data_IF_303826196502
#
_entry.id   IF_303826196502
#
_cell.length_a   1.000
_cell.length_b   1.000
_cell.length_c   1.000
_cell.angle_alpha   90.00
_cell.angle_beta   90.00
_cell.angle_gamma   90.00
#
_symmetry.space_group_name_H-M   'P 1'
#
loop_
_entity.id
_entity.type
_entity.pdbx_description
1 polymer ?
#
# COMPACT_ATOMS: atom_id res chain seq x y z
N UNK A 1 -4.65 18.66 -33.36
CA UNK A 1 -4.84 17.42 -33.48
C UNK A 1 -5.91 16.71 -32.75
N UNK A 2 -6.68 15.79 -33.33
CA UNK A 2 -7.67 14.90 -32.65
C UNK A 2 -7.13 13.83 -32.28
N UNK A 3 -6.99 13.15 -31.00
CA UNK A 3 -6.44 11.76 -30.39
C UNK A 3 -7.64 11.00 -29.99
N UNK A 4 -7.89 9.93 -30.48
CA UNK A 4 -8.77 8.89 -30.06
C UNK A 4 -8.21 7.60 -28.94
N UNK A 5 -9.27 7.70 -28.24
CA UNK A 5 -9.02 6.72 -27.28
C UNK A 5 -10.23 5.73 -27.20
N UNK A 6 -9.35 4.58 -26.87
CA UNK A 6 -10.07 3.47 -26.93
C UNK A 6 -9.88 2.91 -24.93
N UNK A 7 -11.27 2.56 -24.59
CA UNK A 7 -11.50 2.46 -23.52
C UNK A 7 -11.71 1.08 -23.31
N UNK A 8 -10.92 -0.08 -22.13
CA UNK A 8 -11.11 -2.08 -22.23
C UNK A 8 -11.76 -1.73 -20.73
N UNK A 9 -12.94 -2.08 -20.79
CA UNK A 9 -13.24 -2.35 -19.10
C UNK A 9 -14.26 -0.70 -19.07
N UNK A 10 -15.55 -0.94 -18.67
CA UNK A 10 -16.68 0.12 -18.54
C UNK A 10 -17.23 0.37 -17.53
N UNK A 11 -16.79 0.02 -16.49
CA UNK A 11 -16.86 -0.35 -14.99
C UNK A 11 -16.41 1.28 -14.14
N UNK A 12 -16.80 1.33 -13.42
CA UNK A 12 -16.35 2.47 -12.68
C UNK A 12 -15.42 3.42 -12.70
N UNK A 13 -14.49 3.12 -13.01
CA UNK A 13 -13.33 3.88 -14.00
C UNK A 13 -13.14 3.98 -15.14
N UNK A 14 -13.45 3.26 -15.47
CA UNK A 14 -13.58 3.11 -17.29
C UNK A 14 -14.65 4.48 -17.70
N UNK A 15 -16.18 3.99 -16.84
CA UNK A 15 -17.14 5.46 -17.03
C UNK A 15 -15.95 6.53 -16.89
N UNK A 16 -15.97 6.74 -15.49
CA UNK A 16 -15.56 8.24 -14.77
C UNK A 16 -14.33 8.61 -16.02
N UNK A 17 -13.53 8.36 -16.21
CA UNK A 17 -12.61 8.46 -17.23
C UNK A 17 -13.28 9.05 -18.79
N UNK A 18 -14.26 8.22 -19.32
CA UNK A 18 -14.92 8.50 -20.44
C UNK A 18 -16.04 10.00 -20.27
N UNK A 19 -16.22 10.43 -19.06
CA UNK A 19 -16.72 11.46 -18.42
C UNK A 19 -16.49 12.28 -18.43
N UNK A 20 -14.85 11.94 -17.62
CA UNK A 20 -13.93 13.08 -17.36
C UNK A 20 -13.82 13.95 -18.47
N UNK A 21 -13.18 13.37 -19.87
CA UNK A 21 -12.68 13.66 -21.05
C UNK A 21 -13.62 14.48 -21.82
N UNK A 22 -15.25 14.38 -21.73
CA UNK A 22 -15.51 14.60 -22.08
C UNK A 22 -16.33 16.25 -21.13
N UNK A 23 -16.52 15.99 -20.19
CA UNK A 23 -16.48 17.20 -19.23
C UNK A 23 -15.81 18.12 -19.16
N UNK A 24 -14.66 17.83 -19.48
CA UNK A 24 -13.23 18.55 -19.24
C UNK A 24 -12.90 18.95 -21.03
N UNK A 25 -13.08 18.81 -21.99
CA UNK A 25 -12.40 18.30 -23.15
C UNK A 25 -12.03 20.17 -23.66
N UNK A 26 -12.76 20.33 -23.19
CA UNK A 26 -12.36 22.77 -23.88
C UNK A 26 -11.08 23.07 -22.78
N UNK A 27 -11.45 22.52 -21.73
CA UNK A 27 -9.95 22.76 -20.51
C UNK A 27 -8.41 22.01 -20.25
N UNK A 28 -9.15 20.77 -20.99
CA UNK A 28 -8.06 19.66 -21.62
C UNK A 28 -7.34 20.35 -22.64
N UNK A 29 -8.34 20.67 -23.76
CA UNK A 29 -8.01 21.26 -25.16
C UNK A 29 -6.94 22.40 -24.78
N UNK A 30 -7.51 23.37 -23.65
CA UNK A 30 -6.89 24.50 -23.31
C UNK A 30 -5.35 24.46 -22.89
N UNK A 31 -5.25 23.56 -21.87
CA UNK A 31 -4.12 23.42 -20.93
C UNK A 31 -3.29 22.55 -21.92
N UNK A 32 -3.18 21.59 -22.64
CA UNK A 32 -2.37 20.36 -23.15
C UNK A 32 -2.21 20.76 -25.13
N UNK A 33 -3.36 21.67 -25.64
CA UNK A 33 -3.07 21.61 -26.78
C UNK A 33 -3.85 20.33 -27.34
N UNK A 34 -4.08 19.61 -27.14
CA UNK A 34 -5.14 18.04 -27.34
C UNK A 34 -6.10 18.28 -26.99
N UNK A 35 -6.46 17.60 -28.63
CA UNK A 35 -8.15 17.14 -28.57
C UNK A 35 -8.71 15.85 -28.49
N UNK A 36 -9.00 15.20 -27.46
CA UNK A 36 -9.38 14.20 -27.06
C UNK A 36 -10.69 13.63 -26.52
N UNK A 37 -11.01 12.53 -27.66
CA UNK A 37 -12.30 12.04 -27.69
C UNK A 37 -12.51 10.31 -27.21
N UNK A 38 -13.30 10.06 -26.38
CA UNK A 38 -13.17 8.46 -26.50
C UNK A 38 -14.07 7.78 -27.89
N UNK A 39 -13.02 6.88 -28.53
CA UNK A 39 -13.94 6.41 -29.84
C UNK A 39 -13.95 5.06 -29.94
N UNK A 40 -13.55 4.45 -28.69
CA UNK A 40 -13.87 3.04 -29.28
C UNK A 40 -14.22 2.75 -27.06
N UNK A 41 -15.11 1.79 -27.07
CA UNK A 41 -14.95 1.14 -25.74
C UNK A 41 -15.29 -0.49 -26.03
N UNK A 42 -14.52 -0.97 -25.18
CA UNK A 42 -14.71 -2.65 -25.09
C UNK A 42 -15.03 -2.99 -23.85
N UNK A 43 -16.77 -3.70 -23.74
CA UNK A 43 -17.13 -4.07 -22.37
C UNK A 43 -17.46 -4.83 -22.32
N UNK A 44 -18.12 -5.99 -21.66
CA UNK A 44 -19.27 -7.39 -21.34
C UNK A 44 -20.56 -6.88 -21.11
N UNK A 45 -20.73 -5.69 -20.91
CA UNK A 45 -22.07 -4.93 -20.50
C UNK A 45 -22.10 -3.75 -21.27
N UNK A 46 -23.22 -3.12 -22.02
CA UNK A 46 -23.66 -2.36 -22.67
C UNK A 46 -23.86 -1.02 -21.60
N UNK A 47 -22.90 -0.06 -22.32
CA UNK A 47 -23.39 1.42 -21.64
C UNK A 47 -24.53 1.60 -21.69
N UNK A 48 -24.67 2.41 -20.61
CA UNK A 48 -26.45 2.89 -20.42
C UNK A 48 -26.51 4.00 -21.45
N UNK A 49 -25.70 5.26 -21.61
CA UNK A 49 -25.60 6.29 -22.63
C UNK A 49 -25.62 6.03 -23.70
N UNK A 50 -26.30 6.33 -24.84
CA UNK A 50 -26.61 5.61 -26.14
C UNK A 50 -25.17 6.47 -27.11
N UNK A 51 -24.52 7.47 -26.40
CA UNK A 51 -23.24 7.62 -27.06
C UNK A 51 -22.28 6.74 -27.05
N UNK A 52 -22.10 6.13 -25.76
CA UNK A 52 -21.37 4.89 -25.72
C UNK A 52 -21.52 3.66 -26.38
N UNK A 53 -22.82 3.31 -26.20
CA UNK A 53 -23.29 1.82 -26.75
C UNK A 53 -22.75 2.61 -28.44
N UNK A 54 -23.00 3.26 -29.74
CA UNK A 54 -22.44 3.51 -30.70
C UNK A 54 -21.02 3.44 -31.17
N UNK A 55 -20.12 3.30 -29.53
CA UNK A 55 -18.89 3.27 -29.76
C UNK A 55 -18.46 1.75 -29.34
N UNK A 56 -19.26 1.05 -28.73
CA UNK A 56 -19.24 -0.83 -28.48
C UNK A 56 -18.41 -1.31 -29.34
N UNK A 57 -17.63 -2.15 -28.74
CA UNK A 57 -17.04 -3.23 -29.71
C UNK A 57 -17.02 -4.40 -29.26
N UNK A 58 -17.00 -5.57 -30.02
CA UNK A 58 -16.94 -6.95 -29.06
C UNK A 58 -15.29 -7.78 -28.99
N UNK A 59 -14.46 -7.11 -29.69
CA UNK A 59 -13.40 -7.54 -29.62
C UNK A 59 -12.32 -6.30 -29.89
N UNK A 60 -11.05 -6.85 -29.02
CA UNK A 60 -9.58 -6.11 -29.06
C UNK A 60 -8.98 -6.03 -30.64
N UNK A 61 -9.54 -6.53 -31.46
CA UNK A 61 -9.17 -6.68 -33.22
C UNK A 61 -9.50 -5.68 -33.31
N UNK A 62 -11.15 -5.66 -33.59
CA UNK A 62 -12.06 -4.12 -34.25
C UNK A 62 -11.58 -2.98 -33.86
N UNK A 63 -11.13 -2.99 -32.70
CA UNK A 63 -10.56 -1.92 -31.89
C UNK A 63 -9.16 -1.33 -32.41
N UNK A 64 -8.65 -2.35 -32.49
CA UNK A 64 -7.12 -2.11 -32.98
C UNK A 64 -6.74 -1.96 -34.33
N UNK A 65 -7.89 -2.16 -35.12
CA UNK A 65 -8.45 -2.10 -36.52
C UNK A 65 -8.74 -0.99 -37.18
N UNK A 66 -9.44 0.44 -36.12
CA UNK A 66 -9.58 1.78 -36.07
C UNK A 66 -8.62 2.63 -36.28
N UNK A 67 -8.36 3.45 -37.50
CA UNK A 67 -7.20 4.02 -37.93
C UNK A 67 -7.13 5.32 -36.81
N UNK A 68 -8.27 5.78 -36.05
CA UNK A 68 -8.05 6.94 -35.25
C UNK A 68 -8.06 6.52 -33.78
N UNK A 69 -7.58 5.38 -33.23
CA UNK A 69 -7.16 4.96 -31.79
C UNK A 69 -5.79 4.72 -31.48
N UNK A 70 -5.54 6.26 -31.00
CA UNK A 70 -3.79 6.47 -30.51
C UNK A 70 -3.50 6.08 -29.24
N UNK A 71 -4.20 6.13 -28.38
CA UNK A 71 -4.12 5.42 -26.94
C UNK A 71 -5.12 4.06 -26.35
N UNK A 72 -4.40 3.52 -25.61
CA UNK A 72 -5.92 2.33 -24.90
C UNK A 72 -5.57 2.83 -23.74
N UNK A 73 -6.97 2.82 -23.00
CA UNK A 73 -7.33 2.50 -21.79
C UNK A 73 -7.85 1.16 -21.23
N UNK A 74 -6.92 0.81 -20.10
CA UNK A 74 -7.34 -0.36 -19.51
C UNK A 74 -7.51 -0.45 -18.38
N UNK A 75 -9.19 -0.45 -17.77
CA UNK A 75 -9.95 -0.61 -16.59
C UNK A 75 -10.37 -1.86 -16.30
N UNK A 76 -10.21 -3.17 -16.72
CA UNK A 76 -10.77 -4.36 -16.19
C UNK A 76 -10.29 -4.80 -14.68
N UNK A 77 -10.58 -5.44 -13.85
CA UNK A 77 -10.48 -6.10 -12.67
C UNK A 77 -9.68 -7.32 -13.43
N UNK A 78 -8.40 -7.92 -12.28
CA UNK A 78 -7.82 -9.32 -12.31
C UNK A 78 -7.34 -9.19 -14.02
N UNK A 79 -6.23 -10.01 -14.06
CA UNK A 79 -5.12 -10.48 -15.08
C UNK A 79 -5.41 -11.01 -16.07
N UNK A 80 -6.50 -11.43 -16.16
CA UNK A 80 -6.75 -12.66 -17.54
C UNK A 80 -6.95 -11.84 -18.73
N UNK A 81 -7.92 -11.45 -19.04
CA UNK A 81 -8.73 -10.47 -20.18
C UNK A 81 -7.62 -9.35 -20.67
N UNK A 82 -7.50 -8.77 -18.66
CA UNK A 82 -6.54 -7.78 -19.18
C UNK A 82 -5.34 -7.43 -19.18
N UNK A 83 -4.14 -8.78 -19.07
CA UNK A 83 -3.04 -8.93 -19.85
C UNK A 83 -3.31 -9.57 -21.19
N UNK A 84 -4.59 -10.03 -21.80
CA UNK A 84 -3.87 -10.15 -23.62
C UNK A 84 -4.49 -9.33 -24.12
N UNK A 85 -5.56 -8.29 -23.44
CA UNK A 85 -5.69 -6.89 -24.07
C UNK A 85 -4.38 -5.91 -24.38
N UNK A 86 -4.09 -5.56 -23.27
CA UNK A 86 -2.70 -4.90 -23.02
C UNK A 86 -1.57 -5.53 -24.15
N UNK A 87 -1.39 -6.28 -23.96
CA UNK A 87 -0.20 -7.53 -24.81
C UNK A 87 -0.42 -6.87 -26.41
N UNK A 88 -1.90 -7.29 -26.91
CA UNK A 88 -2.50 -6.89 -28.31
C UNK A 88 -2.58 -5.26 -28.52
N UNK A 89 -2.94 -4.71 -27.34
CA UNK A 89 -2.90 -3.05 -27.39
C UNK A 89 -1.02 -2.51 -27.93
N UNK A 90 -0.32 -3.22 -27.06
CA UNK A 90 1.33 -2.32 -26.65
C UNK A 90 1.76 -3.22 -28.16
N UNK A 91 1.41 -4.43 -28.83
CA UNK A 91 1.95 -5.13 -29.96
C UNK A 91 1.48 -4.27 -31.13
N UNK A 92 0.51 -3.84 -30.94
CA UNK A 92 0.19 -3.14 -31.87
C UNK A 92 0.56 -1.59 -32.04
N UNK A 93 1.17 -1.18 -31.36
CA UNK A 93 2.24 -0.04 -31.57
C UNK A 93 1.44 1.09 -30.67
N UNK A 94 0.21 1.34 -30.20
CA UNK A 94 -0.46 1.82 -29.46
C UNK A 94 0.01 1.93 -27.49
N UNK A 95 0.56 3.20 -27.09
CA UNK A 95 0.73 3.30 -25.77
C UNK A 95 -1.06 2.65 -24.95
N UNK A 96 -0.68 1.92 -23.25
CA UNK A 96 -1.88 1.28 -22.33
C UNK A 96 -1.42 2.34 -21.63
N UNK A 97 -2.83 3.24 -20.94
CA UNK A 97 -2.70 3.57 -19.64
C UNK A 97 -3.72 2.67 -18.47
N UNK A 98 -3.32 2.38 -18.02
CA UNK A 98 -4.25 1.45 -16.98
C UNK A 98 -4.43 2.04 -15.60
N UNK A 99 -5.32 1.33 -15.04
CA UNK A 99 -5.86 1.20 -12.98
C UNK A 99 -5.55 -0.23 -12.40
N UNK A 100 -5.23 -1.15 -13.45
CA UNK A 100 -5.30 -2.24 -12.81
C UNK A 100 -3.52 -2.42 -11.70
N UNK A 101 -4.27 -2.48 -10.68
CA UNK A 101 -3.31 -2.74 -9.28
C UNK A 101 -2.62 -4.26 -9.44
N UNK A 102 -3.31 -4.82 -9.70
CA UNK A 102 -3.36 -6.81 -9.80
C UNK A 102 -2.53 -7.03 -10.96
N UNK A 103 -2.99 -6.69 -12.35
CA UNK A 103 -2.01 -6.78 -13.39
C UNK A 103 -0.53 -6.04 -13.24
N UNK A 104 -0.52 -4.70 -12.85
CA UNK A 104 1.02 -4.17 -13.02
C UNK A 104 1.51 -5.35 -11.76
N UNK A 105 1.33 -5.07 -10.91
CA UNK A 105 2.09 -6.19 -9.68
C UNK A 105 2.58 -7.09 -9.99
N UNK A 106 2.01 -7.77 -10.82
CA UNK A 106 2.13 -9.40 -11.32
C UNK A 106 2.79 -9.42 -12.62
N UNK A 107 2.64 -8.43 -13.50
CA UNK A 107 2.99 -8.71 -15.12
C UNK A 107 3.32 -7.49 -15.21
N UNK A 108 4.05 -6.07 -14.61
CA UNK A 108 4.74 -5.01 -15.10
C UNK A 108 5.82 -5.04 -15.53
N UNK A 109 6.80 -5.77 -14.78
CA UNK A 109 8.00 -6.03 -16.02
C UNK A 109 7.76 -6.62 -17.14
N UNK A 110 6.84 -7.69 -17.25
CA UNK A 110 6.57 -8.34 -18.62
C UNK A 110 5.91 -7.31 -19.81
N UNK A 111 4.95 -6.20 -19.59
CA UNK A 111 4.12 -5.09 -20.12
C UNK A 111 5.12 -4.12 -19.96
N UNK A 112 5.96 -3.77 -18.91
CA UNK A 112 7.03 -2.50 -19.42
C UNK A 112 7.58 -2.72 -20.71
N UNK A 113 8.69 -4.47 -20.35
CA UNK A 113 9.25 -4.81 -21.08
C UNK A 113 8.72 -4.99 -22.90
N UNK A 114 7.51 -4.96 -22.72
CA UNK A 114 7.38 -5.12 -24.08
C UNK A 114 6.77 -4.20 -24.52
N UNK A 115 6.23 -2.85 -24.20
CA UNK A 115 6.19 -1.52 -24.46
C UNK A 115 7.20 -0.61 -24.94
N UNK A 116 8.46 -0.94 -24.27
CA UNK A 116 9.82 -0.49 -24.69
C UNK A 116 10.17 -1.25 -26.02
N UNK A 117 9.79 -2.51 -25.90
CA UNK A 117 10.47 -3.54 -27.82
C UNK A 117 9.67 -2.39 -28.25
N UNK A 118 8.08 -2.09 -28.16
CA UNK A 118 7.28 -1.59 -29.50
C UNK A 118 7.52 -0.07 -29.49
N UNK A 119 8.40 0.47 -28.87
CA UNK A 119 8.73 1.73 -28.90
C UNK A 119 6.94 2.98 -28.10
N UNK A 120 6.31 1.92 -27.38
CA UNK A 120 5.28 2.86 -27.07
C UNK A 120 5.58 2.67 -25.58
N UNK A 121 4.26 3.54 -24.08
CA UNK A 121 4.56 3.43 -23.06
C UNK A 121 3.35 2.43 -22.38
N UNK A 122 3.73 2.05 -21.38
CA UNK A 122 2.77 1.51 -20.62
C UNK A 122 2.58 2.10 -19.16
N UNK A 123 2.11 3.37 -18.96
CA UNK A 123 1.33 3.74 -17.94
C UNK A 123 0.36 3.51 -16.75
N UNK A 124 0.68 3.98 -15.87
CA UNK A 124 0.03 2.62 -14.59
C UNK A 124 -0.80 3.80 -13.16
N UNK A 125 -0.30 5.26 -13.26
CA UNK A 125 -0.62 6.23 -11.85
C UNK A 125 -1.71 6.11 -11.39
N UNK A 126 -2.88 5.37 -12.02
CA UNK A 126 -3.90 5.36 -11.33
C UNK A 126 -4.00 3.69 -10.83
N UNK A 127 -2.83 2.84 -10.98
CA UNK A 127 -3.06 1.81 -10.50
C UNK A 127 -2.78 2.04 -8.79
N UNK A 128 -2.17 2.96 -7.83
CA UNK A 128 -1.73 3.46 -6.71
C UNK A 128 -1.74 4.46 -6.35
N UNK A 129 -2.76 4.94 -5.18
CA UNK A 129 -2.97 6.25 -4.58
C UNK A 129 -4.33 6.84 -4.98
N UNK A 130 -4.72 6.34 -6.24
CA UNK A 130 -6.49 6.48 -6.90
C UNK A 130 -6.13 7.84 -7.35
N UNK A 131 -6.41 9.38 -6.91
CA UNK A 131 -6.72 10.62 -7.66
C UNK A 131 -5.09 11.28 -7.06
N UNK A 132 -4.23 10.73 -6.24
CA UNK A 132 -2.88 11.26 -5.20
C UNK A 132 -1.41 11.09 -6.33
N UNK A 133 -0.38 11.75 -6.68
CA UNK A 133 0.08 11.51 -7.89
C UNK A 133 0.91 10.79 -6.98
N UNK A 134 1.28 9.58 -6.71
CA UNK A 134 2.22 9.26 -6.23
C UNK A 134 3.34 8.52 -7.07
N UNK A 135 2.75 8.12 -8.08
CA UNK A 135 3.81 6.88 -9.06
C UNK A 135 4.96 8.26 -9.89
N UNK A 136 4.48 9.70 -10.45
CA UNK A 136 4.81 11.29 -11.20
C UNK A 136 5.68 11.39 -10.34
N UNK A 137 4.77 11.51 -8.99
CA UNK A 137 6.16 12.24 -8.22
C UNK A 137 7.65 11.83 -7.83
N UNK A 138 7.60 10.39 -7.41
CA UNK A 138 8.62 9.25 -7.17
C UNK A 138 9.23 9.65 -8.58
N UNK A 139 8.58 9.27 -9.68
CA UNK A 139 9.32 9.30 -11.35
C UNK A 139 9.82 10.42 -12.04
N UNK A 140 9.31 11.06 -11.69
CA UNK A 140 9.63 12.79 -12.78
C UNK A 140 10.18 13.93 -11.21
N UNK A 141 9.69 14.08 -10.24
CA UNK A 141 9.78 15.33 -9.78
C UNK A 141 10.74 14.88 -8.46
N UNK A 142 11.45 13.78 -8.24
CA UNK A 142 12.04 13.33 -7.12
C UNK A 142 12.81 12.43 -7.49
N UNK A 143 13.47 12.51 -8.93
CA UNK A 143 14.14 11.59 -9.85
C UNK A 143 15.50 12.39 -9.12
N UNK A 144 16.09 13.37 -9.05
CA UNK A 144 17.40 13.71 -8.34
C UNK A 144 17.42 13.06 -7.06
N UNK A 145 16.14 12.77 -6.16
CA UNK A 145 16.46 12.31 -4.55
C UNK A 145 16.98 10.69 -4.77
N UNK A 146 17.42 10.69 -3.73
CA UNK A 146 17.34 9.06 -2.97
C UNK A 146 16.33 8.82 -1.98
N UNK A 147 15.26 8.23 -2.61
CA UNK A 147 14.48 7.68 -1.40
C UNK A 147 14.35 6.96 -0.54
N UNK A 148 14.79 7.39 0.91
CA UNK A 148 15.57 7.02 2.25
C UNK A 148 14.27 5.70 2.95
N UNK A 149 12.98 6.50 2.97
CA UNK A 149 12.05 5.88 3.15
C UNK A 149 10.85 6.18 2.66
N UNK A 150 9.48 5.55 2.66
CA UNK A 150 8.07 5.20 2.66
C UNK A 150 7.27 4.96 3.72
N UNK A 151 6.24 5.63 3.62
CA UNK A 151 5.41 5.15 4.97
C UNK A 151 3.78 5.26 4.30
N UNK A 152 2.90 4.36 4.14
CA UNK A 152 1.32 4.73 3.21
C UNK A 152 0.50 4.45 4.09
N UNK A 153 -0.81 5.28 3.87
CA UNK A 153 -1.56 4.36 4.24
C UNK A 153 -2.42 4.92 2.81
N UNK A 154 -2.40 3.51 2.29
CA UNK A 154 -3.05 3.23 1.03
C UNK A 154 -4.07 2.25 0.59
N UNK A 155 -5.00 2.37 1.86
CA UNK A 155 -6.60 1.70 1.47
C UNK A 155 -7.08 2.60 2.41
N UNK A 156 -8.17 2.83 1.81
CA UNK A 156 -9.57 3.72 2.57
C UNK A 156 -10.35 2.72 3.44
N UNK A 157 -10.79 1.82 3.14
CA UNK A 157 -11.46 0.49 3.75
C UNK A 157 -11.04 0.23 5.24
N UNK A 158 -9.53 0.49 5.31
CA UNK A 158 -8.88 -0.14 6.51
C UNK A 158 -8.56 0.68 7.31
N UNK A 159 -8.57 2.54 6.24
CA UNK A 159 -8.42 3.42 7.33
C UNK A 159 -9.50 4.03 8.06
N UNK A 160 -10.57 3.52 7.59
CA UNK A 160 -12.02 4.49 7.82
C UNK A 160 -12.39 3.27 8.93
N UNK A 161 -11.86 1.94 8.73
CA UNK A 161 -12.26 1.16 9.91
C UNK A 161 -11.45 1.48 11.38
N UNK A 162 -10.44 1.59 11.09
CA UNK A 162 -9.20 1.96 12.26
C UNK A 162 -9.48 3.18 13.48
N UNK A 163 -9.97 4.45 12.27
CA UNK A 163 -10.45 5.47 12.58
C UNK A 163 -11.41 5.25 12.80
N UNK A 164 -12.54 4.42 12.64
CA UNK A 164 -13.78 4.67 13.79
C UNK A 164 -14.03 3.72 14.70
N UNK A 165 -13.08 2.52 14.68
CA UNK A 165 -12.81 2.46 16.08
C UNK A 165 -12.25 2.65 17.38
N UNK A 166 -11.18 3.75 16.64
CA UNK A 166 -10.28 4.91 17.02
C UNK A 166 -11.25 5.91 18.03
N UNK A 167 -11.98 6.48 17.39
CA UNK A 167 -13.35 7.64 17.65
C UNK A 167 -14.41 7.03 18.12
N UNK A 168 -14.63 6.03 18.41
CA UNK A 168 -16.24 5.80 19.03
C UNK A 168 -15.85 4.51 20.25
N UNK A 169 -14.70 3.89 20.06
CA UNK A 169 -14.04 2.78 21.38
C UNK A 169 -15.19 1.92 20.71
N UNK A 170 -15.28 0.89 19.42
CA UNK A 170 -15.92 0.17 18.72
C UNK A 170 -15.10 -0.95 18.43
N UNK A 171 -15.29 -1.93 18.86
CA UNK A 171 -15.09 -3.32 18.12
C UNK A 171 -14.95 -3.20 16.46
N UNK A 172 -14.01 -4.44 16.17
CA UNK A 172 -13.45 -4.39 14.99
C UNK A 172 -14.88 -4.81 14.25
N UNK A 173 -15.50 -6.18 14.55
CA UNK A 173 -16.81 -6.35 13.41
C UNK A 173 -18.09 -5.43 13.21
N UNK A 174 -18.32 -4.59 14.16
CA UNK A 174 -18.88 -3.33 13.73
C UNK A 174 -18.81 -2.38 12.95
N UNK A 175 -17.67 -1.97 13.63
CA UNK A 175 -16.57 -0.76 12.66
C UNK A 175 -16.56 -1.60 10.93
N UNK A 176 -16.39 -2.77 11.13
CA UNK A 176 -16.59 -3.42 9.37
C UNK A 176 -17.73 -2.95 9.21
N UNK A 177 -18.91 -3.48 9.90
CA UNK A 177 -20.29 -3.37 9.28
C UNK A 177 -20.70 -2.36 8.93
N UNK A 178 -20.22 -1.37 9.61
CA UNK A 178 -20.48 0.13 9.37
C UNK A 178 -19.71 0.25 7.92
N UNK A 179 -19.07 0.20 7.71
CA UNK A 179 -17.80 0.08 6.55
C UNK A 179 -18.81 0.00 5.25
N UNK A 180 -19.37 -1.31 5.72
CA UNK A 180 -19.77 -1.74 4.64
C UNK A 180 -21.44 -0.84 4.05
N UNK A 181 -22.02 -1.26 5.59
CA UNK A 181 -23.42 -0.11 5.05
C UNK A 181 -22.96 1.53 4.75
N UNK A 182 -22.00 1.78 4.55
CA UNK A 182 -21.69 3.44 4.23
C UNK A 182 -21.05 2.88 2.47
N UNK A 183 -20.72 1.76 2.04
CA UNK A 183 -20.24 1.14 0.65
C UNK A 183 -18.64 1.48 0.53
N UNK A 184 -17.90 1.82 1.82
CA UNK A 184 -17.07 2.28 2.04
C UNK A 184 -15.88 0.62 1.92
N UNK A 185 -16.65 -0.54 2.22
CA UNK A 185 -16.07 -2.05 2.14
C UNK A 185 -16.99 -2.73 0.98
N UNK A 186 -16.63 -3.58 0.63
CA UNK A 186 -17.51 -4.37 -0.12
C UNK A 186 -17.87 -5.82 0.41
N UNK A 187 -18.93 -6.16 -0.08
CA UNK A 187 -19.21 -7.29 1.03
C UNK A 187 -18.41 -8.37 1.66
N UNK A 188 -17.44 -8.77 0.39
CA UNK A 188 -16.03 -9.17 0.62
C UNK A 188 -15.64 -8.68 0.89
N UNK A 189 -14.77 -8.02 1.69
CA UNK A 189 -13.50 -7.15 2.12
C UNK A 189 -12.28 -7.73 2.23
N UNK A 190 -11.85 -8.73 2.49
CA UNK A 190 -10.87 -9.73 2.30
C UNK A 190 -9.62 -8.86 1.82
N UNK A 191 -9.51 -8.67 0.53
CA UNK A 191 -8.32 -8.34 0.26
C UNK A 191 -7.92 -6.80 0.88
N UNK A 192 -9.03 -6.15 1.54
CA UNK A 192 -8.33 -4.47 2.54
C UNK A 192 -8.39 -5.17 3.67
N UNK A 193 -8.80 -5.94 4.36
CA UNK A 193 -8.82 -6.20 5.98
C UNK A 193 -7.08 -7.07 6.14
N UNK A 194 -7.20 -7.98 5.18
CA UNK A 194 -5.98 -8.35 5.30
C UNK A 194 -4.90 -8.13 4.42
N UNK A 195 -4.74 -7.01 4.43
CA UNK A 195 -3.49 -5.54 3.87
C UNK A 195 -3.40 -6.17 2.10
N UNK A 196 -3.92 -7.61 1.54
CA UNK A 196 -3.47 -7.86 0.59
C UNK A 196 -3.44 -6.10 -1.01
N UNK A 197 -4.27 -5.68 -0.38
CA UNK A 197 -4.89 -4.43 -1.45
C UNK A 197 -3.46 -3.33 -1.08
N UNK A 198 -3.29 -3.20 0.16
CA UNK A 198 -1.92 -2.40 0.09
C UNK A 198 -0.58 -3.01 -0.20
N UNK A 199 -0.52 -3.85 0.07
CA UNK A 199 0.47 -4.61 -0.63
C UNK A 199 0.78 -4.97 -1.77
N UNK A 200 0.00 -5.14 -2.97
CA UNK A 200 0.10 -4.78 -4.08
C UNK A 200 0.72 -3.81 -4.90
N UNK A 201 -0.08 -2.25 -3.99
CA UNK A 201 0.37 -1.30 -4.39
C UNK A 201 1.73 -0.86 -3.85
N UNK A 202 2.09 -1.32 -2.83
CA UNK A 202 3.82 -1.03 -2.20
C UNK A 202 4.41 -2.41 -3.23
N UNK A 203 4.19 -2.92 -3.76
CA UNK A 203 4.52 -3.92 -4.71
C UNK A 203 5.29 -2.56 -5.89
N UNK A 204 4.15 -2.12 -6.30
CA UNK A 204 4.56 -0.94 -7.67
C UNK A 204 4.99 -0.24 -6.99
N UNK A 205 5.23 0.96 -6.27
CA UNK A 205 5.84 1.43 -5.44
C UNK A 205 7.07 1.02 -5.25
N UNK A 206 7.68 -0.11 -4.63
CA UNK A 206 8.96 -0.42 -4.44
C UNK A 206 9.65 -0.63 -6.08
N UNK A 207 8.99 -0.81 -6.94
CA UNK A 207 9.26 -0.92 -8.71
C UNK A 207 10.03 0.35 -8.57
N UNK A 208 9.14 1.14 -8.42
CA UNK A 208 10.18 2.84 -8.72
C UNK A 208 10.89 3.26 -8.11
N UNK A 209 10.69 2.86 -6.72
CA UNK A 209 12.09 3.30 -5.50
C UNK A 209 13.27 2.26 -6.08
N UNK A 210 13.16 1.57 -6.06
CA UNK A 210 14.53 0.32 -6.01
C UNK A 210 14.43 0.27 -7.74
N UNK A 211 14.01 0.06 -8.59
CA UNK A 211 13.68 -0.53 -10.07
C UNK A 211 13.60 -1.94 -10.08
N UNK A 212 13.22 -2.77 -8.43
CA UNK A 212 12.95 -4.09 -8.80
C UNK A 212 11.69 -4.57 -9.00
N UNK A 213 11.06 -5.00 -9.96
CA UNK A 213 10.08 -5.46 -9.91
C UNK A 213 9.82 -6.91 -8.74
N UNK A 214 9.25 -6.63 -7.23
CA UNK A 214 9.02 -7.75 -6.83
C UNK A 214 7.56 -8.06 -6.85
N UNK A 215 7.20 -9.11 -6.99
CA UNK A 215 6.04 -9.52 -6.75
C UNK A 215 5.67 -9.57 -5.61
N UNK A 216 4.43 -9.64 -5.22
CA UNK A 216 3.60 -8.80 -4.10
C UNK A 216 3.62 -10.51 -2.63
N UNK A 217 3.81 -11.31 -2.95
CA UNK A 217 4.09 -12.61 -2.04
C UNK A 217 5.50 -12.38 -1.52
N UNK A 218 6.65 -11.69 -2.04
CA UNK A 218 7.94 -11.45 -1.29
C UNK A 218 7.75 -10.24 -0.35
N UNK A 219 7.02 -9.39 -0.23
CA UNK A 219 6.59 -8.51 0.89
C UNK A 219 5.04 -9.06 2.39
N UNK A 220 6.17 -8.94 3.43
CA UNK A 220 5.51 -9.76 4.46
C UNK A 220 4.08 -8.47 4.62
N UNK A 221 3.25 -9.54 5.09
CA UNK A 221 2.21 -8.75 5.25
C UNK A 221 1.18 -9.53 7.00
N UNK A 222 0.43 -8.45 7.44
CA UNK A 222 -0.23 -8.64 8.39
C UNK A 222 -1.00 -7.84 8.16
N UNK A 223 -2.53 -7.94 8.36
CA UNK A 223 -3.75 -7.16 8.49
C UNK A 223 -4.52 -6.52 9.56
N UNK A 224 -5.59 -6.57 9.74
CA UNK A 224 -5.91 -5.34 10.80
C UNK A 224 -7.16 -6.40 11.72
N UNK A 225 -7.28 -7.74 10.92
CA UNK A 225 -8.49 -8.29 11.53
C UNK A 225 -8.26 -8.54 12.69
N UNK A 226 -7.30 -8.72 13.13
CA UNK A 226 -6.63 -9.29 14.96
C UNK A 226 -6.74 -8.08 16.04
N UNK A 227 -6.89 -6.74 15.16
CA UNK A 227 -7.02 -6.06 15.87
C UNK A 227 -8.05 -4.98 16.90
N UNK A 228 -7.91 -4.86 17.91
CA UNK A 228 -9.27 -4.98 18.91
C UNK A 228 -9.17 -3.58 19.73
N UNK A 229 -10.18 -3.17 20.40
CA UNK A 229 -10.36 -2.01 21.12
C UNK A 229 -9.18 -1.88 21.79
N UNK A 230 -8.83 -3.00 22.51
CA UNK A 230 -7.88 -2.93 23.23
C UNK A 230 -6.00 -2.72 22.89
N UNK A 231 -6.08 -2.88 21.71
CA UNK A 231 -4.89 -1.89 21.22
C UNK A 231 -4.88 -0.42 20.61
N UNK A 232 -6.19 -0.02 20.37
CA UNK A 232 -6.03 1.02 20.61
C UNK A 232 -6.62 2.07 21.34
N UNK A 233 -6.93 1.68 23.06
CA UNK A 233 -6.86 2.11 24.14
C UNK A 233 -5.22 2.22 24.36
N UNK A 234 -4.51 1.27 24.21
CA UNK A 234 -3.00 1.18 24.33
C UNK A 234 -2.71 2.41 23.84
N UNK A 235 -2.63 2.31 22.49
CA UNK A 235 -2.43 3.43 21.71
C UNK A 235 -2.94 4.92 21.95
N UNK A 236 -4.46 4.99 22.51
CA UNK A 236 -4.25 6.47 23.13
C UNK A 236 -3.81 6.51 24.37
N UNK A 237 -3.71 5.75 25.26
CA UNK A 237 -2.72 5.92 26.48
C UNK A 237 -1.36 6.72 26.84
N UNK A 238 -0.46 6.02 25.19
CA UNK A 238 0.48 6.61 24.82
C UNK A 238 1.02 7.44 23.81
N UNK A 239 0.02 8.31 23.82
CA UNK A 239 -0.09 9.69 22.25
C UNK A 239 0.14 8.93 21.48
N UNK A 240 -0.25 7.59 20.93
CA UNK A 240 0.08 6.51 19.63
C UNK A 240 -1.33 6.67 18.71
N UNK A 241 -1.91 6.42 17.76
CA UNK A 241 -2.33 6.27 16.73
C UNK A 241 -2.04 4.99 15.90
N UNK A 242 -2.92 3.87 15.62
CA UNK A 242 -2.92 2.70 14.81
C UNK A 242 -3.25 3.15 13.27
N UNK A 243 -2.70 2.88 12.92
CA UNK A 243 -2.65 2.61 11.30
C UNK A 243 -2.14 1.42 10.61
N UNK A 244 -3.09 0.73 9.33
CA UNK A 244 -2.41 -0.07 8.33
C UNK A 244 -1.22 0.71 7.03
N UNK A 245 0.04 0.13 7.47
CA UNK A 245 1.09 0.94 6.63
C UNK A 245 1.77 -0.03 5.95
N UNK A 246 1.98 0.71 4.42
CA UNK A 246 2.53 0.18 3.46
C UNK A 246 4.21 0.92 3.93
N UNK A 247 5.48 -0.20 4.62
CA UNK A 247 6.62 0.92 4.87
C UNK A 247 7.73 0.09 3.66
N UNK A 248 8.46 1.07 3.37
CA UNK A 248 9.95 0.81 2.89
C UNK A 248 11.08 1.84 3.56
N UNK A 249 12.33 1.35 3.82
CA UNK A 249 12.98 1.62 4.85
C UNK A 249 14.53 0.99 3.71
N UNK A 250 15.12 2.20 3.49
CA UNK A 250 16.34 1.72 2.73
C UNK A 250 17.63 1.53 3.63
N UNK A 251 18.53 0.43 3.38
CA UNK A 251 19.02 0.11 4.06
C UNK A 251 20.71 -0.18 4.24
N UNK A 252 22.16 -0.37 4.34
CA UNK A 252 23.14 -0.08 3.61
C UNK A 252 23.60 -1.23 2.47
N UNK A 253 24.42 -0.29 1.61
CA UNK A 253 24.91 -1.37 0.59
C UNK A 253 23.51 -1.51 -0.13
N UNK A 254 23.01 -1.51 -0.59
CA UNK A 254 21.49 -1.47 -1.36
C UNK A 254 20.88 -2.63 -1.15
N UNK A 255 20.89 -3.26 0.18
CA UNK A 255 19.55 -3.89 1.50
C UNK A 255 18.42 -2.63 1.39
N UNK A 256 17.21 -3.40 1.38
CA UNK A 256 16.46 -2.28 2.22
C UNK A 256 14.82 -3.49 2.83
N UNK A 257 14.23 -2.71 3.57
CA UNK A 257 13.46 -3.66 3.81
C UNK A 257 11.96 -2.93 3.74
N UNK A 258 11.11 -3.84 3.53
CA UNK A 258 9.73 -3.43 2.84
C UNK A 258 8.52 -4.31 3.80
N UNK A 259 7.19 -3.67 4.36
CA UNK A 259 6.06 -4.76 4.73
C UNK A 259 4.86 -3.82 4.78
N UNK A 260 3.88 -4.46 4.58
CA UNK A 260 2.32 -3.95 5.09
C UNK A 260 2.19 -4.91 6.79
N UNK A 261 1.79 -3.45 7.19
CA UNK A 261 1.50 -4.38 8.42
C UNK A 261 0.85 -3.17 9.83
N UNK A 262 -0.22 -3.38 10.56
CA UNK A 262 -0.14 -2.12 11.70
C UNK A 262 0.80 -1.46 12.10
N UNK A 263 0.59 -0.78 12.40
CA UNK A 263 1.68 0.39 13.39
C UNK A 263 1.33 1.17 14.03
N UNK A 264 1.90 1.13 15.41
CA UNK A 264 1.79 2.67 15.98
C UNK A 264 2.51 3.90 15.57
N UNK A 265 2.05 5.30 15.72
CA UNK A 265 2.48 6.21 15.01
C UNK A 265 2.42 6.85 16.53
N UNK A 266 3.04 8.09 16.53
CA UNK A 266 3.03 9.15 17.38
C UNK A 266 1.85 9.94 16.67
N UNK A 267 1.44 10.39 17.76
CA UNK A 267 0.32 11.73 17.34
C UNK A 267 0.75 12.44 16.51
N UNK A 268 1.64 13.16 17.07
CA UNK A 268 2.76 14.02 16.36
C UNK A 268 3.18 13.88 15.08
N UNK A 269 3.12 12.65 14.36
CA UNK A 269 3.23 12.13 13.23
C UNK A 269 2.27 12.47 12.15
N UNK A 270 2.43 13.36 10.72
CA UNK A 270 1.56 13.55 10.27
C UNK A 270 0.61 12.72 9.74
N UNK A 271 1.37 11.47 9.43
CA UNK A 271 0.11 10.28 9.26
C UNK A 271 -1.21 10.14 10.21
N UNK A 272 -0.48 10.63 11.65
CA UNK A 272 -1.89 9.95 12.20
C UNK A 272 -3.04 10.74 12.18
N UNK A 273 -2.90 12.11 11.77
CA UNK A 273 -3.63 13.29 11.47
C UNK A 273 -4.37 12.77 10.03
N UNK A 274 -4.42 11.25 8.80
CA UNK A 274 -5.19 11.13 8.18
C UNK A 274 -5.89 10.07 9.00
N UNK A 275 -7.06 10.42 8.84
CA UNK A 275 -8.56 9.93 9.04
C UNK A 275 -10.12 9.25 8.00
N UNK A 276 -10.48 8.35 8.50
CA UNK A 276 -11.56 8.30 6.96
C UNK A 276 -11.42 7.39 5.80
N UNK A 277 -11.96 7.75 4.88
CA UNK A 277 -11.72 7.35 3.87
C UNK A 277 -10.04 7.48 2.97
N UNK A 278 -9.63 8.52 3.72
CA UNK A 278 -8.07 8.88 3.00
C UNK A 278 -7.17 8.36 2.82
N UNK A 279 -6.20 8.74 1.89
CA UNK A 279 -4.89 7.97 2.08
C UNK A 279 -4.29 9.02 1.85
N UNK A 280 -2.86 8.60 2.37
CA UNK A 280 -1.58 9.30 2.59
C UNK A 280 -0.10 8.59 2.01
N UNK A 281 0.73 9.29 1.37
CA UNK A 281 2.30 8.58 1.38
C UNK A 281 3.04 9.69 1.80
N UNK A 282 4.06 9.32 2.80
CA UNK A 282 4.90 10.04 3.47
C UNK A 282 6.10 9.86 3.01
N UNK A 283 6.88 10.06 2.47
CA UNK A 283 8.28 10.01 1.73
C UNK A 283 9.66 10.98 2.57
N UNK A 284 11.05 10.62 2.81
CA UNK A 284 11.58 10.66 2.98
C UNK A 284 12.66 10.86 2.00
N UNK A 285 13.35 11.64 1.34
CA UNK A 285 14.34 11.87 0.29
C UNK A 285 15.62 12.36 0.86
N UNK A 286 16.60 11.82 0.57
CA UNK A 286 18.09 12.24 1.11
C UNK A 286 17.86 13.76 0.89
N UNK A 287 18.01 14.71 -0.14
CA UNK A 287 17.73 16.36 -0.36
C UNK A 287 16.61 16.67 0.19
N UNK A 288 15.61 16.30 -0.24
CA UNK A 288 14.21 17.06 -0.63
C UNK A 288 13.90 16.88 1.11
N UNK A 289 14.55 15.98 1.62
CA UNK A 289 13.54 15.65 2.84
C UNK A 289 11.66 15.51 2.97
N UNK A 290 11.34 15.25 4.36
CA UNK A 290 10.05 14.91 4.12
C UNK A 290 9.17 15.60 3.35
N UNK A 291 8.25 14.92 2.28
CA UNK A 291 7.22 14.87 1.53
C UNK A 291 5.88 14.04 1.66
N UNK A 292 5.02 15.00 2.09
CA UNK A 292 3.37 14.05 1.75
C UNK A 292 2.56 14.06 1.00
N UNK A 293 2.19 13.40 0.56
CA UNK A 293 1.09 13.04 -0.61
C UNK A 293 -0.20 12.67 0.29
N UNK A 294 -1.03 13.49 0.15
CA UNK A 294 -2.84 13.32 0.84
C UNK A 294 -3.43 13.49 0.12
N UNK A 295 -4.72 12.53 -0.03
CA UNK A 295 -5.93 12.87 -0.72
C UNK A 295 -7.04 11.79 -0.93
N UNK A 296 -8.05 11.39 -1.70
CA UNK A 296 -8.23 10.08 -1.94
C UNK A 296 -7.90 8.91 -2.80
N UNK A 297 -7.66 8.04 -1.91
CA UNK A 297 -7.01 6.92 -2.79
C UNK A 297 -7.65 6.09 -3.49
N UNK A 298 -8.95 6.31 -4.03
CA UNK A 298 -9.95 5.54 -4.52
C UNK A 298 -11.30 6.49 -4.93
N UNK A 299 -11.97 5.62 -5.92
CA UNK A 299 -13.92 6.10 -6.68
C UNK A 299 -12.95 6.59 -7.69
N UNK A 300 -14.68 6.67 -8.59
CA UNK A 300 -14.46 6.77 -9.96
C UNK A 300 -13.99 8.11 -10.18
N UNK A 301 -14.10 9.26 -9.65
CA UNK A 301 -13.65 10.83 -9.84
C UNK A 301 -11.92 10.77 -10.15
N UNK A 302 -11.63 10.42 -8.85
CA UNK A 302 -10.08 10.24 -8.35
C UNK A 302 -9.27 9.55 -9.11
N UNK A 303 -9.36 8.30 -9.27
CA UNK A 303 -9.02 7.12 -10.42
C UNK A 303 -9.07 7.52 -11.80
N UNK A 304 -9.96 8.28 -12.57
CA UNK A 304 -10.40 8.68 -13.21
C UNK A 304 -9.26 9.96 -13.70
N UNK A 305 -8.99 11.00 -12.74
CA UNK A 305 -7.94 11.96 -13.07
C UNK A 305 -6.82 11.82 -13.08
N UNK A 306 -6.22 10.23 -12.46
CA UNK A 306 -4.70 9.88 -12.94
C UNK A 306 -5.19 9.50 -13.89
N UNK A 307 -6.16 8.96 -14.57
CA UNK A 307 -6.11 7.33 -15.67
C UNK A 307 -5.43 9.19 -16.80
N UNK A 308 -6.85 9.84 -16.62
CA UNK A 308 -6.54 10.99 -17.64
C UNK A 308 -4.81 12.18 -17.78
N UNK A 309 -4.70 12.14 -16.54
CA UNK A 309 -3.29 12.61 -16.69
C UNK A 309 -2.40 11.74 -16.91
N UNK A 310 -2.41 10.35 -17.14
CA UNK A 310 -1.55 9.86 -17.44
C UNK A 310 -1.69 9.35 -19.40
N UNK A 311 -2.91 9.83 -19.92
CA UNK A 311 -3.58 9.90 -21.24
C UNK A 311 -2.38 11.11 -21.97
N UNK A 312 -2.71 12.39 -21.23
CA UNK A 312 -2.52 13.85 -21.43
C UNK A 312 -0.80 13.50 -21.61
N UNK A 313 0.02 13.09 -20.47
CA UNK A 313 1.64 12.69 -20.59
C UNK A 313 1.56 12.11 -21.42
N UNK A 314 1.32 10.54 -21.98
CA UNK A 314 1.57 10.04 -23.29
C UNK A 314 1.54 10.57 -24.35
N UNK A 315 0.62 11.21 -24.49
CA UNK A 315 0.24 12.00 -25.62
C UNK A 315 1.48 12.91 -26.20
N UNK A 316 1.48 13.82 -25.00
CA UNK A 316 2.28 15.04 -25.35
C UNK A 316 3.92 14.83 -25.68
N UNK A 317 3.95 13.37 -25.92
CA UNK A 317 5.67 12.90 -25.81
C UNK A 317 6.58 12.60 -25.29
N UNK A 318 5.98 13.11 -23.74
CA UNK A 318 6.75 12.93 -22.33
C UNK A 318 7.28 11.42 -22.17
N UNK A 319 7.98 10.88 -22.31
CA UNK A 319 8.88 10.18 -22.38
C UNK A 319 8.93 9.21 -20.70
N UNK A 320 8.04 9.13 -19.78
CA UNK A 320 7.95 8.24 -18.31
C UNK A 320 9.06 7.11 -18.55
N UNK A 321 10.08 6.90 -18.84
CA UNK A 321 10.30 5.60 -17.94
C UNK A 321 10.08 5.50 -16.82
N UNK A 322 9.47 4.53 -16.30
CA UNK A 322 9.17 4.20 -14.70
C UNK A 322 10.66 3.64 -14.34
N UNK A 323 11.67 3.97 -14.94
CA UNK A 323 13.28 3.21 -14.56
C UNK A 323 13.18 4.00 -13.43
N UNK A 324 13.79 3.42 -12.23
CA UNK A 324 14.98 4.04 -11.36
C UNK A 324 15.83 4.59 -11.75
N UNK A 325 16.50 5.36 -11.25
CA UNK A 325 17.91 5.46 -11.83
C UNK A 325 18.88 5.08 -10.50
N UNK A 326 18.47 4.25 -9.82
CA UNK A 326 18.55 3.37 -8.41
C UNK A 326 19.21 2.07 -8.97
N UNK A 327 18.47 1.84 -10.17
CA UNK A 327 18.52 0.48 -10.89
C UNK A 327 20.03 -0.29 -11.04
N UNK A 328 20.98 0.83 -11.07
CA UNK A 328 22.65 0.32 -11.26
C UNK A 328 23.07 -0.05 -9.52
N UNK A 329 22.56 0.45 -8.85
CA UNK A 329 22.86 -0.34 -7.33
C UNK A 329 22.32 -1.59 -6.26
N UNK A 330 20.94 -2.00 -7.16
CA UNK A 330 20.36 -2.63 -6.81
C UNK A 330 20.22 -4.02 -7.76
N UNK A 331 20.67 -3.47 -8.90
CA UNK A 331 21.10 -5.37 -10.17
C UNK A 331 22.11 -6.01 -9.68
N UNK A 332 23.44 -5.66 -8.84
CA UNK A 332 23.61 -6.82 -8.12
C UNK A 332 23.73 -7.89 -6.66
N UNK A 333 22.58 -7.32 -6.66
CA UNK A 333 22.17 -7.83 -5.01
C UNK A 333 20.48 -8.44 -5.63
N UNK A 334 20.16 -9.02 -6.20
CA UNK A 334 18.62 -9.96 -6.44
C UNK A 334 18.40 -11.17 -5.31
N UNK A 335 19.22 -11.19 -3.83
CA UNK A 335 18.63 -11.78 -2.89
C UNK A 335 18.42 -10.86 -1.56
N UNK A 336 17.60 -9.97 -1.73
CA UNK A 336 17.29 -9.50 -0.70
C UNK A 336 15.89 -9.93 -0.22
N UNK A 337 15.80 -11.11 0.60
CA UNK A 337 14.78 -11.68 1.88
C UNK A 337 14.33 -10.50 2.77
N UNK A 338 13.17 -10.20 2.27
CA UNK A 338 12.28 -8.83 3.21
C UNK A 338 11.91 -9.97 4.30
N UNK A 339 12.21 -11.18 4.65
CA UNK A 339 11.12 -11.50 5.66
C UNK A 339 12.43 -11.78 6.66
N UNK A 340 13.86 -11.72 6.34
CA UNK A 340 15.04 -11.85 7.40
C UNK A 340 15.15 -10.38 7.76
N UNK A 341 14.45 -9.33 6.93
CA UNK A 341 14.84 -7.78 7.39
C UNK A 341 14.12 -7.73 8.95
N UNK A 342 15.09 -6.61 9.40
CA UNK A 342 14.82 -6.41 11.20
C UNK A 342 13.42 -5.62 11.14
N UNK A 343 12.67 -6.35 12.23
CA UNK A 343 11.46 -5.36 12.49
C UNK A 343 11.23 -5.44 14.13
N UNK A 344 10.94 -4.25 14.72
CA UNK A 344 10.44 -4.03 16.01
C UNK A 344 8.68 -3.97 16.03
N UNK A 345 8.41 -4.59 16.90
CA UNK A 345 6.92 -5.31 17.10
C UNK A 345 6.16 -5.31 18.63
N UNK A 346 5.12 -4.77 19.19
CA UNK A 346 4.13 -4.75 19.98
C UNK A 346 3.52 -6.11 19.81
N UNK A 347 3.58 -7.17 20.13
CA UNK A 347 2.68 -8.26 20.38
C UNK A 347 1.56 -8.50 21.37
N UNK A 348 0.25 -8.23 21.53
CA UNK A 348 -0.40 -8.53 22.52
C UNK A 348 -0.43 -10.54 22.55
N UNK A 349 -1.33 -10.84 23.31
CA UNK A 349 -1.05 -12.01 24.02
C UNK A 349 -2.36 -12.20 24.59
N UNK A 350 -3.41 -13.29 24.29
CA UNK A 350 -4.34 -13.52 25.08
C UNK A 350 -3.92 -14.28 26.59
N UNK A 351 -4.83 -14.07 27.82
CA UNK A 351 -4.98 -14.30 29.21
C UNK A 351 -4.13 -15.66 29.44
N UNK A 352 -4.95 -16.32 28.58
CA UNK A 352 -4.94 -18.05 28.75
C UNK A 352 -4.16 -18.32 28.38
N UNK A 353 -2.60 -17.95 28.36
CA UNK A 353 -1.30 -18.45 27.36
C UNK A 353 -0.26 -18.25 28.64
N UNK A 354 0.47 -19.30 29.14
CA UNK A 354 1.20 -19.52 30.08
C UNK A 354 2.72 -18.86 29.44
N UNK A 355 2.56 -18.13 30.86
CA UNK A 355 3.71 -17.29 30.58
C UNK A 355 5.28 -17.93 30.60
N UNK A 356 5.89 -19.38 31.20
CA UNK A 356 6.57 -20.02 31.45
C UNK A 356 6.87 -20.55 29.77
N UNK A 357 5.79 -21.16 29.12
CA UNK A 357 5.99 -21.27 27.88
C UNK A 357 6.28 -20.39 26.70
N UNK A 358 5.86 -19.28 27.17
CA UNK A 358 6.09 -18.41 26.27
C UNK A 358 7.87 -18.07 26.49
N UNK A 359 8.46 -17.66 27.42
CA UNK A 359 9.94 -17.29 27.33
C UNK A 359 10.37 -18.83 27.09
N UNK A 360 10.60 -19.77 27.30
CA UNK A 360 10.99 -21.08 26.72
C UNK A 360 10.87 -21.12 25.32
N UNK A 361 9.71 -20.52 25.10
CA UNK A 361 9.76 -20.25 23.05
C UNK A 361 10.70 -19.49 22.77
N UNK A 362 10.55 -17.75 23.32
CA UNK A 362 11.26 -17.14 23.03
C UNK A 362 12.70 -17.35 23.27
N UNK A 363 12.85 -17.97 24.02
CA UNK A 363 14.70 -18.37 23.86
C UNK A 363 15.00 -19.50 23.48
N UNK A 364 14.05 -20.41 22.47
CA UNK A 364 14.25 -21.36 21.69
C UNK A 364 14.34 -20.77 20.22
N UNK A 365 13.91 -19.47 20.47
CA UNK A 365 14.29 -18.80 19.12
C UNK A 365 15.37 -17.96 18.89
N UNK A 366 15.63 -17.97 20.31
CA UNK A 366 17.51 -17.11 20.34
C UNK A 366 17.06 -15.67 20.35
N UNK A 367 15.56 -15.29 20.59
CA UNK A 367 14.58 -13.81 20.98
C UNK A 367 15.27 -13.66 22.29
N UNK A 368 16.12 -13.31 22.76
CA UNK A 368 16.37 -13.30 24.39
C UNK A 368 16.59 -11.66 24.40
N UNK A 369 16.23 -10.63 23.43
CA UNK A 369 16.10 -9.19 22.99
C UNK A 369 14.68 -9.07 23.50
N UNK A 370 13.91 -9.77 23.41
CA UNK A 370 12.37 -9.48 23.63
C UNK A 370 11.68 -8.62 25.23
N UNK A 371 11.43 -8.10 25.11
CA UNK A 371 10.76 -7.52 26.81
C UNK A 371 9.21 -8.04 27.04
N UNK A 372 9.27 -9.21 27.82
CA UNK A 372 7.68 -8.93 28.12
C UNK A 372 7.26 -7.80 29.57
N UNK A 373 5.77 -7.12 29.08
CA UNK A 373 5.53 -6.25 29.53
C UNK A 373 3.76 -6.95 29.90
N UNK A 374 4.13 -7.20 31.76
CA UNK A 374 2.52 -7.66 32.13
C UNK A 374 2.06 -5.80 32.38
N UNK A 375 0.72 -6.08 31.92
CA UNK A 375 -0.02 -4.89 32.44
C UNK A 375 -0.44 -5.10 33.93
N UNK A 376 -0.29 -4.16 34.72
CA UNK A 376 -0.57 -4.23 35.83
C UNK A 376 -1.93 -3.54 35.68
N UNK A 377 -3.12 -4.05 36.74
CA UNK A 377 -4.33 -3.31 36.83
C UNK A 377 -3.87 -1.94 36.56
N UNK A 378 -4.38 -1.51 35.04
CA UNK A 378 -4.88 0.15 34.48
C UNK A 378 -5.84 0.84 35.88
N UNK A 379 -5.30 0.79 36.58
CA UNK A 379 -6.27 1.42 37.87
C UNK A 379 -6.68 3.37 37.05
N UNK A 380 -6.82 3.32 36.14
CA UNK A 380 -7.41 4.95 35.98
C UNK A 380 -8.04 5.15 34.49
N UNK A 381 -9.10 4.90 34.23
CA UNK A 381 -10.17 5.01 33.04
C UNK A 381 -10.36 3.33 32.70
N UNK A 382 -11.52 2.74 33.05
CA UNK A 382 -12.32 1.77 32.44
C UNK A 382 -11.48 0.88 31.72
N UNK A 383 -10.40 -0.07 32.20
CA UNK A 383 -9.89 -0.79 31.66
C UNK A 383 -9.80 -2.32 32.90
N UNK A 384 -11.08 -2.61 33.70
CA UNK A 384 -11.15 -2.87 35.11
C UNK A 384 -11.25 -4.74 34.50
N UNK A 385 -11.35 -4.77 33.81
CA UNK A 385 -11.53 -6.74 33.84
C UNK A 385 -10.66 -7.76 32.47
N UNK A 386 -9.67 -6.83 32.01
CA UNK A 386 -8.69 -7.90 31.43
C UNK A 386 -7.25 -7.57 31.66
N UNK A 387 -6.65 -8.56 32.02
CA UNK A 387 -5.03 -8.72 32.25
C UNK A 387 -4.83 -9.22 31.32
N UNK A 388 -3.94 -8.35 30.40
CA UNK A 388 -3.14 -8.45 28.74
C UNK A 388 -2.27 -8.46 29.12
N UNK A 389 -1.11 -9.37 28.75
CA UNK A 389 0.54 -9.70 28.19
C UNK A 389 0.44 -9.23 26.98
N UNK A 390 1.50 -8.59 27.04
CA UNK A 390 2.41 -7.82 25.56
C UNK A 390 3.68 -8.00 25.41
N UNK A 391 4.13 -8.65 24.55
CA UNK A 391 5.74 -8.81 24.29
C UNK A 391 5.76 -7.64 23.23
N UNK A 392 7.12 -7.18 23.63
CA UNK A 392 7.50 -5.81 23.01
C UNK A 392 9.22 -6.27 22.51
N UNK A 393 9.10 -6.55 20.75
CA UNK A 393 10.09 -6.72 20.53
C UNK A 393 11.12 -5.42 20.40
N UNK A 394 12.56 -5.37 20.50
CA UNK A 394 13.09 -4.22 20.30
C UNK A 394 14.31 -4.59 19.84
N UNK A 395 15.13 -4.40 18.25
CA UNK A 395 15.88 -4.12 17.74
C UNK A 395 17.06 -3.27 17.98
N UNK A 396 18.34 -3.88 18.20
CA UNK A 396 19.18 -2.59 17.85
C UNK A 396 19.71 -2.69 16.76
N UNK A 397 19.34 -1.61 15.90
CA UNK A 397 19.81 -0.70 14.87
C UNK A 397 20.29 0.60 15.01
N UNK A 398 20.98 0.68 14.26
CA UNK A 398 22.63 1.95 14.58
C UNK A 398 22.12 3.45 14.21
N UNK A 399 22.05 4.20 15.28
CA UNK A 399 22.21 5.78 14.54
C UNK A 399 22.35 5.57 12.81
N UNK A 400 20.92 6.17 12.43
CA UNK A 400 20.90 7.27 11.63
C UNK A 400 19.53 6.82 11.62
N UNK A 401 18.30 8.25 11.21
CA UNK A 401 17.01 7.98 11.24
C UNK A 401 16.59 8.32 11.60
N UNK A 402 16.28 9.29 12.24
CA UNK A 402 15.32 9.56 13.39
C UNK A 402 14.35 10.30 12.66
N UNK A 403 12.91 9.47 13.19
CA UNK A 403 11.92 10.22 12.40
C UNK A 403 10.64 9.76 13.76
N UNK A 404 10.92 10.55 14.73
CA UNK A 404 9.64 10.89 15.12
C UNK A 404 8.21 9.65 15.87
N UNK A 405 9.22 8.40 15.69
CA UNK A 405 8.62 7.94 17.04
C UNK A 405 8.88 8.08 18.23
N UNK A 406 9.29 8.90 19.13
CA UNK A 406 9.65 8.72 20.48
C UNK A 406 9.44 7.45 20.68
N UNK A 407 10.80 6.98 20.88
CA UNK A 407 11.35 5.32 21.14
C UNK A 407 10.25 5.66 22.43
N UNK A 408 9.59 4.38 22.78
CA UNK A 408 8.58 4.70 24.15
C UNK A 408 10.07 4.56 24.69
N UNK A 409 9.87 5.37 25.88
CA UNK A 409 11.19 5.53 27.01
C UNK A 409 10.52 4.35 28.00
N UNK A 410 11.80 3.94 28.31
CA UNK A 410 11.42 3.13 29.58
C UNK A 410 10.47 3.87 30.85
N UNK A 411 10.38 5.16 30.66
CA UNK A 411 9.60 6.71 31.58
C UNK A 411 8.19 6.21 30.91
N UNK A 412 8.10 5.80 29.32
CA UNK A 412 6.69 6.23 28.80
C UNK A 412 5.73 4.77 28.94
N UNK A 413 6.72 3.50 29.41
CA UNK A 413 6.18 2.42 30.26
C UNK A 413 5.36 2.95 31.37
N UNK A 414 5.97 3.48 32.00
CA UNK A 414 5.95 3.91 33.72
C UNK A 414 4.61 2.75 34.49
N UNK A 415 3.46 2.34 34.29
CA UNK A 415 2.67 1.84 34.62
C UNK A 415 2.59 0.09 34.79
N UNK A 416 3.94 -0.06 33.74
CA UNK A 416 3.90 -1.62 33.07
C UNK A 416 4.88 -2.51 34.12
N UNK A 417 4.83 -3.48 34.33
CA UNK A 417 5.91 -4.28 34.91
C UNK A 417 6.42 -4.90 34.00
N UNK A 418 8.00 -4.56 34.06
CA UNK A 418 8.52 -4.91 32.44
C UNK A 418 9.55 -6.35 33.31
N UNK A 419 9.32 -7.79 32.90
CA UNK A 419 10.32 -8.44 33.12
C UNK A 419 11.14 -8.46 32.05
N UNK A 420 12.58 -8.11 32.29
CA UNK A 420 13.48 -8.91 32.01
C UNK A 420 13.82 -9.97 31.10
N UNK A 421 13.28 -10.53 30.02
CA UNK A 421 14.09 -11.34 29.76
C UNK A 421 15.67 -12.20 29.51
N UNK A 422 16.13 -12.61 30.80
CA UNK A 422 17.73 -13.03 31.55
C UNK A 422 18.47 -12.60 30.20
N UNK A 423 19.78 -12.18 30.18
CA UNK A 423 20.93 -11.96 30.02
C UNK A 423 21.92 -12.97 29.67
N UNK A 424 22.51 -13.39 28.41
CA UNK A 424 23.31 -13.92 27.96
C UNK A 424 23.30 -14.64 26.41
N UNK A 425 23.66 -13.93 25.43
CA UNK A 425 23.79 -14.54 24.39
C UNK A 425 23.96 -13.34 23.01
N UNK A 426 24.08 -13.86 21.93
CA UNK A 426 24.12 -13.22 20.65
C UNK A 426 23.30 -11.90 20.30
N UNK A 427 23.71 -11.01 20.53
CA UNK A 427 21.61 -10.15 20.38
C UNK A 427 21.76 -10.31 18.54
N UNK A 428 20.74 -11.41 18.24
CA UNK A 428 19.90 -11.21 17.12
C UNK A 428 18.77 -10.32 16.73
N UNK A 429 18.62 -9.40 15.58
CA UNK A 429 17.60 -8.96 15.73
C UNK A 429 16.76 -9.69 14.92
N UNK A 430 15.31 -9.29 15.50
CA UNK A 430 13.75 -9.36 15.43
C UNK A 430 13.33 -9.62 13.84
N UNK A 431 12.90 -10.53 13.02
CA UNK A 431 12.97 -10.66 11.81
C UNK A 431 11.55 -11.19 11.51
N UNK A 432 10.56 -10.94 10.11
CA UNK A 432 9.65 -11.21 10.36
C UNK A 432 9.65 -12.71 10.18
N UNK A 433 10.56 -13.47 9.77
CA UNK A 433 10.41 -15.18 9.55
C UNK A 433 10.59 -15.57 11.46
N UNK A 434 11.18 -14.57 12.41
CA UNK A 434 10.77 -15.16 13.68
C UNK A 434 9.56 -14.82 14.40
N UNK A 435 8.92 -13.76 13.65
CA UNK A 435 7.49 -13.60 14.13
C UNK A 435 6.75 -14.74 13.68
N UNK A 436 6.92 -15.22 12.07
CA UNK A 436 6.18 -16.67 11.88
C UNK A 436 6.60 -17.81 12.88
N UNK A 437 8.19 -18.21 13.46
CA UNK A 437 8.23 -19.18 14.10
C UNK A 437 7.34 -18.72 15.17
N UNK A 438 7.22 -17.78 15.89
CA UNK A 438 6.78 -17.85 17.09
C UNK A 438 5.10 -18.21 17.22
N UNK A 439 4.71 -17.32 15.96
CA UNK A 439 2.85 -18.04 15.85
C UNK A 439 3.50 -19.27 15.44
N UNK A 440 3.78 -20.00 15.04
CA UNK A 440 3.54 -21.72 14.78
C UNK A 440 3.95 -22.84 16.05
N UNK A 441 4.97 -21.94 16.77
CA UNK A 441 5.11 -22.44 18.24
C UNK A 441 4.74 -22.47 19.26
N UNK A 442 3.81 -21.20 19.04
CA UNK A 442 2.75 -20.73 20.30
C UNK A 442 1.52 -21.66 20.02
N UNK A 443 0.56 -22.03 21.31
CA UNK A 443 -0.73 -22.78 20.70
C UNK A 443 -1.67 -21.67 19.67
N UNK A 444 -2.41 -22.41 19.00
CA UNK A 444 -3.11 -21.22 18.15
C UNK A 444 -3.80 -20.21 19.31
N UNK A 445 -4.10 -19.21 18.81
CA UNK A 445 -4.87 -17.86 19.51
C UNK A 445 -3.96 -17.88 20.63
N UNK A 446 -2.62 -18.04 20.72
CA UNK A 446 -1.79 -17.03 22.03
C UNK A 446 -1.76 -15.87 21.55
N UNK A 447 -1.55 -15.51 20.09
CA UNK A 447 -0.85 -14.51 19.61
C UNK A 447 -2.61 -13.69 19.49
N UNK A 448 -2.46 -12.28 20.60
CA UNK A 448 -3.94 -11.98 20.10
C UNK A 448 -3.81 -10.59 19.31
N UNK A 449 -2.66 -9.97 19.37
CA UNK A 449 -2.72 -9.07 17.88
C UNK A 449 -1.04 -9.09 18.01
N UNK A 450 -0.83 -8.39 16.70
CA UNK A 450 0.64 -7.79 16.03
C UNK A 450 0.64 -6.48 15.87
N UNK A 451 1.51 -5.58 16.21
CA UNK A 451 1.41 -4.26 15.95
C UNK A 451 2.95 -3.52 15.88
N UNK A 452 2.96 -3.22 14.39
CA UNK A 452 4.78 -2.81 13.83
C UNK A 452 5.09 -1.60 14.98
N UNK A 453 6.25 -0.78 15.08
CA UNK A 453 6.56 0.61 16.02
C UNK A 453 7.61 1.12 14.50
#
# INVERSE_FOLDING_TARGET
MKFGIAIVGFGVVGRGTAELLDHSRELIKYQSGLDLEVVAILDLRSPEKERYRRIRYDSMEEILALPNVNLVVEAIGGCGAAKTFTEQALMSGRSVVTSNKELVSKHGDELTKLARNNQVQYLYEASVGGGIPLIRVLSTSLLGNEIRSLRGILNGTTNFILSHMASSSMEFAPALQEAVARGYAELDPTDDIAGLDTRRKLAILLQIVTGLWLRPERIPVIGIEEIDAVDLDFAAANNLSLRLLAKYSQGRQGAFSALVAPHFLSDSSPLAMVNGVFNALLLNGDFVGDVMLYGRGAGAQPTASAVVADIINCLNGNHVEHLSPQTNRYTSMVNIDLYDQPISAIIRLNASVDFEAIEKTLSDLGLDSARLILSPDMQQRRLTEHKYNWIVTRNRFPHSYDFSCPQLKEEDLVNCRIQPLTRTGKKEDWTWRHLEQLKRRLPPGAIASIVML
#
